data_IF_748819759833
#
_entry.id   IF_748819759833
#
_cell.length_a   1.000
_cell.length_b   1.000
_cell.length_c   1.000
_cell.angle_alpha   90.00
_cell.angle_beta   90.00
_cell.angle_gamma   90.00
#
_symmetry.space_group_name_H-M   'P 1'
#
loop_
_entity.id
_entity.type
_entity.pdbx_description
1 polymer ?
#
# COMPACT_ATOMS: atom_id res chain seq x y z
N UNK A 1 20.60 -16.82 -6.75
CA UNK A 1 20.83 -16.81 -5.28
C UNK A 1 20.32 -17.86 -4.38
N UNK A 2 21.15 -17.84 -3.67
CA UNK A 2 21.37 -19.24 -2.86
C UNK A 2 20.16 -18.99 -1.59
N UNK A 3 19.58 -20.12 -1.10
CA UNK A 3 18.31 -19.86 -0.29
C UNK A 3 18.70 -18.94 1.02
N UNK A 4 19.84 -18.81 1.67
CA UNK A 4 20.21 -17.91 2.94
C UNK A 4 20.05 -16.66 2.57
N UNK A 5 20.35 -16.27 1.30
CA UNK A 5 20.34 -14.53 0.95
C UNK A 5 19.18 -14.45 0.51
N UNK A 6 18.27 -15.18 -0.23
CA UNK A 6 16.50 -15.10 0.24
C UNK A 6 15.88 -14.70 1.37
N UNK A 7 16.39 -15.72 2.29
CA UNK A 7 15.96 -15.44 3.67
C UNK A 7 16.49 -13.94 4.45
N UNK A 8 17.40 -13.84 4.38
CA UNK A 8 18.31 -12.17 4.75
C UNK A 8 17.52 -11.09 4.04
N UNK A 9 16.92 -11.22 2.59
CA UNK A 9 16.51 -10.27 1.55
C UNK A 9 15.25 -9.81 2.11
N UNK A 10 14.30 -11.45 2.59
CA UNK A 10 13.05 -11.27 3.31
C UNK A 10 12.91 -10.31 4.39
N UNK A 11 13.64 -11.29 5.10
CA UNK A 11 13.53 -10.58 6.84
C UNK A 11 13.85 -9.37 6.87
N UNK A 12 14.56 -8.79 5.95
CA UNK A 12 15.02 -7.59 6.17
C UNK A 12 14.00 -6.49 5.70
N UNK A 13 12.99 -7.14 4.50
CA UNK A 13 12.35 -6.78 3.99
C UNK A 13 10.76 -6.15 4.87
N UNK A 14 10.29 -7.59 5.62
CA UNK A 14 10.04 -7.61 6.64
C UNK A 14 9.91 -7.07 8.24
N UNK A 15 11.24 -6.73 8.57
CA UNK A 15 11.77 -5.76 9.65
C UNK A 15 11.25 -4.40 9.15
N UNK A 16 11.29 -4.02 7.64
CA UNK A 16 11.19 -2.68 7.33
C UNK A 16 9.95 -2.73 7.18
N UNK A 17 8.97 -3.34 7.07
CA UNK A 17 7.73 -3.26 6.77
C UNK A 17 6.70 -3.53 7.98
N UNK A 18 7.29 -4.30 8.98
CA UNK A 18 6.36 -4.09 10.08
C UNK A 18 6.72 -2.56 11.06
N UNK A 19 8.24 -2.00 11.51
CA UNK A 19 8.84 -0.59 10.93
C UNK A 19 8.05 0.15 10.97
N UNK A 20 7.71 0.23 9.35
CA UNK A 20 7.01 1.47 9.04
C UNK A 20 5.76 1.08 9.09
N UNK A 21 4.59 0.16 9.10
CA UNK A 21 3.61 0.22 9.75
C UNK A 21 3.21 0.94 11.09
N UNK A 22 4.43 0.30 12.55
CA UNK A 22 4.23 1.03 13.05
C UNK A 22 4.83 2.50 13.20
N UNK A 23 5.68 2.78 12.42
CA UNK A 23 5.83 4.38 12.86
C UNK A 23 4.55 5.22 12.30
N UNK A 24 3.51 4.89 11.51
CA UNK A 24 2.39 5.53 10.73
C UNK A 24 1.81 5.81 11.85
N UNK A 25 1.00 4.67 12.77
CA UNK A 25 0.19 4.84 13.47
C UNK A 25 1.07 5.70 15.01
N UNK A 26 2.16 5.67 15.42
CA UNK A 26 2.84 6.26 16.17
C UNK A 26 2.69 7.76 16.18
N UNK A 27 3.18 8.20 14.80
CA UNK A 27 3.12 8.85 14.66
C UNK A 27 1.88 10.03 14.51
N UNK A 28 0.32 9.47 13.68
CA UNK A 28 -0.84 9.69 13.54
C UNK A 28 -1.09 9.96 15.17
N UNK A 29 -1.52 9.33 16.38
CA UNK A 29 -1.86 9.03 17.59
C UNK A 29 -1.23 9.86 18.45
N UNK A 30 0.06 10.56 18.57
CA UNK A 30 0.94 11.32 19.21
C UNK A 30 0.89 12.24 18.67
N UNK A 31 0.60 12.74 17.25
CA UNK A 31 0.14 13.63 17.02
C UNK A 31 -1.35 14.84 17.11
N UNK A 32 -2.11 13.46 17.10
CA UNK A 32 -3.43 13.84 17.46
C UNK A 32 -3.58 14.32 19.35
N UNK A 33 -2.88 13.50 19.79
CA UNK A 33 -2.78 13.04 21.72
C UNK A 33 -2.05 14.81 21.96
N UNK A 34 -1.28 15.19 20.85
CA UNK A 34 -1.10 16.66 20.70
C UNK A 34 -1.54 17.63 20.81
N UNK A 35 -2.43 17.35 20.21
CA UNK A 35 -3.99 18.48 19.58
C UNK A 35 -3.78 19.30 18.40
N UNK A 36 -2.94 18.31 17.36
CA UNK A 36 -2.83 18.95 16.11
C UNK A 36 -3.75 19.05 14.70
N UNK A 37 -4.30 19.91 14.27
CA UNK A 37 -5.48 19.68 13.39
C UNK A 37 -5.48 18.33 12.39
N UNK A 38 -6.45 17.78 11.92
CA UNK A 38 -6.33 16.68 10.91
C UNK A 38 -5.90 17.07 9.91
N UNK A 39 -6.06 18.34 9.48
CA UNK A 39 -4.92 18.69 8.02
C UNK A 39 -3.58 18.43 8.16
N UNK A 40 -3.24 19.17 9.25
CA UNK A 40 -2.08 19.15 10.33
C UNK A 40 -1.38 17.85 10.64
N UNK A 41 -2.17 16.92 10.58
CA UNK A 41 -1.51 15.64 10.94
C UNK A 41 -1.99 14.59 9.49
N UNK A 42 -2.54 15.43 8.42
CA UNK A 42 -2.56 14.53 7.08
C UNK A 42 -1.63 14.96 6.30
N UNK A 43 -0.59 15.98 6.48
CA UNK A 43 0.87 17.14 6.18
C UNK A 43 1.68 15.90 6.71
N UNK A 44 1.72 15.86 7.52
CA UNK A 44 3.01 14.97 8.34
C UNK A 44 3.13 13.43 6.94
N UNK A 45 2.30 13.25 6.30
CA UNK A 45 2.55 11.86 5.31
C UNK A 45 2.39 12.23 4.08
N UNK A 46 2.58 13.83 3.45
CA UNK A 46 2.47 13.80 2.20
C UNK A 46 3.84 13.76 1.79
N UNK A 47 4.97 14.27 2.36
CA UNK A 47 6.26 13.60 2.07
C UNK A 47 6.89 11.97 1.73
N UNK A 48 5.99 11.26 2.46
CA UNK A 48 5.49 9.49 2.29
C UNK A 48 5.30 9.74 1.00
N UNK A 49 3.80 9.88 0.97
CA UNK A 49 3.62 9.43 -0.44
C UNK A 49 4.05 10.26 -1.80
N UNK A 50 4.25 11.87 -1.32
CA UNK A 50 5.32 11.77 -2.42
C UNK A 50 6.51 11.38 -3.16
N UNK A 51 7.19 11.23 -1.63
CA UNK A 51 8.04 10.37 -2.87
C UNK A 51 7.95 9.09 -3.01
N UNK A 52 6.98 8.16 -2.99
CA UNK A 52 6.38 7.15 -3.18
C UNK A 52 6.15 7.38 -4.95
N UNK A 53 5.75 8.81 -5.20
CA UNK A 53 5.18 8.74 -6.78
C UNK A 53 6.64 8.84 -7.29
N UNK A 54 7.69 9.63 -6.90
CA UNK A 54 8.93 9.77 -7.93
C UNK A 54 9.55 8.09 -7.81
N UNK A 55 9.87 7.77 -6.66
CA UNK A 55 10.40 6.17 -6.56
C UNK A 55 9.62 5.14 -7.10
N UNK A 56 8.29 5.14 -7.45
CA UNK A 56 7.43 4.26 -8.28
C UNK A 56 7.68 5.09 -9.84
N UNK A 57 8.36 5.70 -10.23
CA UNK A 57 8.20 6.14 -11.47
C UNK A 57 9.83 6.02 -11.67
N UNK A 58 11.34 6.25 -10.98
CA UNK A 58 12.42 6.04 -11.15
C UNK A 58 12.96 4.65 -10.71
N UNK A 59 12.22 3.66 -9.89
CA UNK A 59 12.81 3.50 -9.08
C UNK A 59 13.40 1.98 -9.68
N UNK A 60 12.58 1.27 -11.12
CA UNK A 60 12.60 0.30 -11.72
C UNK A 60 14.50 0.79 -12.62
N UNK A 61 14.58 1.88 -12.96
CA UNK A 61 15.79 2.24 -13.47
C UNK A 61 17.07 2.69 -11.96
N UNK A 62 16.99 2.96 -11.18
CA UNK A 62 17.45 2.94 -9.94
C UNK A 62 17.99 1.31 -9.76
N UNK A 63 17.18 0.62 -9.20
CA UNK A 63 17.07 -0.54 -8.92
C UNK A 63 17.88 -1.68 -9.73
N UNK A 64 17.75 -1.63 -11.51
CA UNK A 64 18.55 -1.84 -12.19
C UNK A 64 19.91 -1.51 -12.51
N UNK A 65 20.13 -0.78 -12.01
CA UNK A 65 22.01 -0.24 -11.79
C UNK A 65 22.75 -0.34 -10.93
N UNK A 66 21.71 0.08 -9.63
CA UNK A 66 22.59 -0.05 -8.57
C UNK A 66 22.73 -1.23 -7.56
N UNK A 67 21.88 -2.91 -8.05
CA UNK A 67 21.71 -3.39 -7.90
C UNK A 67 21.16 -4.01 -6.55
N UNK A 68 20.55 -5.69 -6.38
CA UNK A 68 19.39 -4.97 -5.16
C UNK A 68 20.00 -5.53 -3.48
N UNK A 69 21.30 -6.10 -3.32
CA UNK A 69 21.72 -6.25 -2.07
C UNK A 69 21.98 -4.64 -1.43
N UNK A 70 22.63 -3.46 -2.57
CA UNK A 70 22.52 -2.03 -2.16
C UNK A 70 21.42 -1.33 -1.58
N UNK A 71 20.39 -1.98 -2.83
CA UNK A 71 19.25 -1.24 -2.82
C UNK A 71 18.34 -1.21 -1.13
N UNK A 72 18.37 -3.09 -0.41
CA UNK A 72 17.74 -3.13 0.74
C UNK A 72 18.42 -2.60 1.78
N UNK A 73 20.24 -2.22 1.50
CA UNK A 73 20.66 -1.60 3.04
C UNK A 73 20.43 -0.14 2.85
N UNK A 74 20.39 0.60 1.95
CA UNK A 74 20.29 1.96 1.93
C UNK A 74 18.64 1.94 2.15
N UNK A 75 17.76 0.82 1.92
CA UNK A 75 16.82 1.57 2.11
C UNK A 75 16.10 1.14 3.41
N UNK A 76 16.88 0.08 4.39
CA UNK A 76 16.71 -0.09 5.88
C UNK A 76 17.51 0.75 6.59
N UNK A 77 19.18 1.42 5.80
CA UNK A 77 19.65 2.50 6.41
C UNK A 77 18.95 3.68 6.48
N UNK A 78 18.14 3.93 5.48
CA UNK A 78 17.28 5.69 5.39
C UNK A 78 15.87 5.45 6.68
N UNK A 79 15.54 4.45 6.53
CA UNK A 79 14.48 4.04 7.86
C UNK A 79 14.99 3.97 9.18
N UNK A 80 16.23 3.27 9.46
CA UNK A 80 16.75 3.65 10.58
C UNK A 80 17.07 5.53 10.95
N UNK A 81 17.52 6.24 9.76
CA UNK A 81 17.80 7.66 9.58
C UNK A 81 16.15 8.22 10.16
N UNK A 82 15.03 8.15 9.55
CA UNK A 82 14.04 8.65 9.69
C UNK A 82 13.51 8.35 10.82
N UNK A 83 13.57 7.25 11.83
CA UNK A 83 13.05 7.05 13.28
C UNK A 83 14.30 7.58 13.74
N UNK A 84 15.36 7.95 13.93
CA UNK A 84 16.10 8.41 14.67
C UNK A 84 15.89 10.29 14.75
N UNK A 85 15.97 10.31 13.48
CA UNK A 85 15.54 11.78 12.97
C UNK A 85 14.08 12.58 13.77
N UNK A 86 13.05 11.33 13.61
CA UNK A 86 11.68 11.81 14.66
C UNK A 86 11.63 11.98 16.08
N UNK A 87 12.93 11.24 16.34
CA UNK A 87 13.25 10.97 18.12
C UNK A 87 13.82 12.79 18.70
N UNK A 88 14.20 13.59 17.30
CA UNK A 88 14.60 14.78 17.89
C UNK A 88 13.27 16.15 18.25
N UNK A 89 12.37 15.83 16.88
CA UNK A 89 10.89 16.08 16.93
C UNK A 89 11.00 17.39 18.83
N UNK A 90 10.63 18.48 18.76
CA UNK A 90 10.61 18.88 20.38
C UNK A 90 8.99 19.55 20.03
N UNK A 91 8.20 19.32 21.63
CA UNK A 91 7.09 19.88 21.44
C UNK A 91 7.10 21.51 21.34
N UNK A 92 8.14 22.24 22.08
CA UNK A 92 8.25 23.17 22.11
C UNK A 92 8.66 23.87 20.76
N UNK A 93 8.68 23.44 19.32
CA UNK A 93 8.52 23.85 18.23
C UNK A 93 7.45 24.48 17.73
N UNK A 94 7.14 25.56 17.22
CA UNK A 94 6.09 25.67 16.69
C UNK A 94 5.65 24.79 15.27
N UNK A 95 4.14 24.82 15.26
CA UNK A 95 3.54 23.77 14.70
C UNK A 95 3.81 23.38 13.00
N UNK A 96 4.33 24.74 12.38
CA UNK A 96 4.67 24.50 11.14
C UNK A 96 5.67 23.93 11.24
N UNK A 97 6.91 23.83 12.20
CA UNK A 97 8.39 23.72 12.00
C UNK A 97 8.25 22.25 12.09
N UNK A 98 7.14 21.59 13.45
CA UNK A 98 7.37 20.19 13.49
C UNK A 98 6.78 19.44 12.53
N UNK A 99 5.95 20.42 11.49
CA UNK A 99 4.97 19.70 10.53
C UNK A 99 5.88 19.63 9.30
N UNK A 100 6.69 20.35 8.94
CA UNK A 100 8.15 20.37 8.23
C UNK A 100 8.81 19.47 8.30
N UNK A 101 9.40 19.29 9.12
CA UNK A 101 10.85 18.59 10.39
C UNK A 101 9.83 16.94 9.78
N UNK A 102 8.27 16.96 10.42
CA UNK A 102 8.17 15.39 10.45
C UNK A 102 8.03 14.73 9.16
N UNK A 103 7.64 15.26 8.17
CA UNK A 103 7.15 15.77 6.88
C UNK A 103 8.47 15.38 6.14
N UNK A 104 9.35 15.40 6.49
CA UNK A 104 10.75 15.38 5.48
C UNK A 104 11.50 13.86 6.74
N UNK A 105 11.14 13.51 7.42
CA UNK A 105 11.75 12.36 8.02
C UNK A 105 11.27 11.54 7.59
N UNK A 106 9.60 11.72 7.16
CA UNK A 106 8.58 10.64 6.26
C UNK A 106 9.18 10.58 4.92
N UNK A 107 9.10 11.55 4.31
CA UNK A 107 9.84 11.49 3.32
C UNK A 107 11.24 10.19 2.90
N UNK A 108 12.24 10.23 4.13
CA UNK A 108 12.93 9.11 3.69
C UNK A 108 12.53 8.22 4.28
N UNK A 109 11.63 7.38 4.97
CA UNK A 109 10.96 6.52 4.60
C UNK A 109 10.29 6.40 3.67
N UNK A 110 9.33 6.87 3.12
CA UNK A 110 8.44 7.07 1.92
C UNK A 110 9.99 6.06 0.71
N UNK A 111 10.66 7.04 0.66
CA UNK A 111 12.07 6.03 -0.29
C UNK A 111 12.63 4.68 0.01
N UNK A 112 12.66 4.88 1.38
CA UNK A 112 13.40 3.50 1.81
C UNK A 112 12.56 2.14 1.88
N UNK A 113 10.92 2.63 2.08
CA UNK A 113 10.11 1.53 1.50
C UNK A 113 10.13 1.04 0.28
N UNK A 114 10.16 1.68 -1.17
CA UNK A 114 10.26 1.23 -2.28
C UNK A 114 11.61 0.71 -2.57
N UNK A 115 12.46 1.19 -2.00
CA UNK A 115 13.88 0.48 -2.62
C UNK A 115 13.71 -1.04 -1.29
N UNK A 116 13.41 -1.14 -0.64
CA UNK A 116 12.99 -2.54 0.20
C UNK A 116 12.53 -2.88 -0.63
N UNK A 117 11.05 -2.43 -0.88
CA UNK A 117 10.25 -3.56 -1.87
C UNK A 117 10.88 -4.04 -2.73
N UNK A 118 11.03 -3.02 -3.82
CA UNK A 118 12.22 -3.43 -4.87
C UNK A 118 13.12 -4.77 -4.69
N UNK A 119 13.91 -4.34 -3.44
CA UNK A 119 15.35 -5.03 -3.73
C UNK A 119 14.33 -7.04 -3.49
N UNK A 120 13.35 -6.97 -2.04
CA UNK A 120 12.39 -7.92 -2.08
C UNK A 120 12.29 -8.58 -3.33
N UNK A 121 10.84 -7.92 -4.35
CA UNK A 121 10.44 -8.31 -4.61
C UNK A 121 11.26 -9.04 -5.90
N UNK A 122 12.52 -8.32 -6.50
CA UNK A 122 13.02 -8.74 -7.48
C UNK A 122 14.09 -9.91 -7.32
N UNK A 123 14.16 -10.36 -5.79
CA UNK A 123 14.97 -11.48 -5.26
C UNK A 123 14.28 -12.69 -4.96
N UNK A 124 13.15 -12.46 -5.58
CA UNK A 124 11.89 -13.94 -5.62
C UNK A 124 12.69 -14.63 -7.25
N UNK A 125 12.86 -13.53 -8.00
CA UNK A 125 13.09 -14.19 -9.49
C UNK A 125 14.11 -14.66 -9.38
N UNK A 126 15.44 -14.70 -8.71
CA UNK A 126 16.48 -15.41 -8.31
C UNK A 126 16.64 -16.63 -7.59
N UNK A 127 15.64 -16.83 -6.92
CA UNK A 127 15.41 -18.00 -6.53
C UNK A 127 14.25 -19.12 -6.69
N UNK A 128 13.52 -18.39 -7.54
CA UNK A 128 12.01 -19.19 -7.96
C UNK A 128 12.68 -20.13 -8.90
N UNK A 129 13.38 -21.28 -8.67
CA UNK A 129 13.86 -22.25 -9.73
C UNK A 129 13.01 -22.49 -10.74
N UNK A 130 12.95 -23.46 -12.24
CA UNK A 130 12.12 -23.43 -13.49
C UNK A 130 10.93 -23.96 -13.05
N UNK A 131 10.68 -24.29 -11.91
CA UNK A 131 9.15 -25.23 -11.68
C UNK A 131 8.15 -24.24 -11.59
N UNK A 132 6.89 -24.98 -12.37
CA UNK A 132 5.75 -24.58 -12.75
C UNK A 132 5.40 -23.87 -11.78
N UNK A 133 4.96 -22.57 -11.28
CA UNK A 133 4.30 -22.15 -10.27
C UNK A 133 4.94 -21.79 -9.01
N UNK A 134 6.57 -22.25 -9.26
CA UNK A 134 7.06 -22.21 -7.78
C UNK A 134 7.14 -19.91 -7.59
N UNK A 135 7.57 -19.41 -8.81
CA UNK A 135 7.42 -17.64 -8.63
C UNK A 135 6.15 -17.15 -8.35
N UNK A 136 5.24 -18.15 -8.91
CA UNK A 136 3.78 -17.51 -8.38
C UNK A 136 3.34 -17.51 -6.79
N UNK A 137 4.08 -18.63 -6.01
CA UNK A 137 3.78 -19.01 -4.43
C UNK A 137 4.64 -18.09 -3.92
N UNK A 138 5.82 -17.96 -4.37
CA UNK A 138 7.23 -16.91 -3.29
C UNK A 138 6.59 -15.21 -4.01
N UNK A 139 6.15 -14.94 -4.98
CA UNK A 139 5.31 -13.87 -4.99
C UNK A 139 4.49 -13.49 -4.19
N UNK A 140 3.41 -14.31 -4.13
CA UNK A 140 2.00 -14.65 -3.45
C UNK A 140 2.41 -14.15 -1.89
N UNK A 141 2.93 -15.30 -1.07
CA UNK A 141 3.67 -15.10 0.03
C UNK A 141 4.19 -13.67 0.32
N UNK A 142 5.43 -13.05 -0.28
CA UNK A 142 5.89 -12.12 -0.15
C UNK A 142 5.10 -11.10 -0.03
N UNK A 143 3.72 -11.02 -0.84
CA UNK A 143 2.70 -9.76 -1.02
C UNK A 143 1.76 -10.06 0.34
N UNK A 144 1.43 -11.10 0.53
CA UNK A 144 0.39 -11.48 1.64
C UNK A 144 1.30 -11.12 3.10
N UNK A 145 1.73 -11.83 2.84
CA UNK A 145 3.21 -11.52 4.90
C UNK A 145 3.20 -9.79 4.63
N UNK A 146 3.48 -9.14 3.41
CA UNK A 146 3.84 -7.89 3.42
C UNK A 146 2.91 -7.25 4.28
N UNK A 147 1.23 -7.35 3.68
CA UNK A 147 -0.07 -6.41 4.05
C UNK A 147 -0.26 -7.48 5.78
N UNK A 148 -0.08 -8.72 5.94
CA UNK A 148 -0.21 -8.60 7.09
C UNK A 148 0.57 -8.34 8.54
N UNK A 149 2.21 -8.18 8.28
CA UNK A 149 2.93 -7.36 9.04
C UNK A 149 2.85 -5.88 9.12
N UNK A 150 2.20 -5.23 7.85
CA UNK A 150 1.65 -3.71 8.04
C UNK A 150 0.66 -3.63 8.91
N UNK A 151 -0.37 -4.62 9.04
CA UNK A 151 -1.14 -4.58 10.09
C UNK A 151 -0.69 -4.84 11.43
N UNK A 152 -0.34 -5.66 11.46
CA UNK A 152 0.81 -5.47 12.88
C UNK A 152 1.50 -5.15 13.47
N UNK A 153 2.13 -4.21 12.47
CA UNK A 153 2.97 -2.80 12.60
C UNK A 153 1.94 -1.71 13.05
N UNK A 154 0.33 -1.88 12.53
CA UNK A 154 -0.43 -0.58 13.10
C UNK A 154 -0.52 -0.95 14.40
N UNK A 155 -0.51 -2.40 14.87
CA UNK A 155 -1.29 -2.34 16.22
C UNK A 155 0.55 -1.86 16.81
N UNK A 156 0.91 -2.74 16.88
CA UNK A 156 2.66 -2.29 17.06
C UNK A 156 2.85 -0.77 17.45
N UNK A 157 2.74 0.07 16.63
CA UNK A 157 3.07 1.30 16.71
C UNK A 157 2.10 2.29 17.89
N UNK A 158 0.50 1.93 17.83
CA UNK A 158 -0.19 1.97 18.93
C UNK A 158 0.34 1.56 20.24
N UNK A 159 0.89 0.20 20.19
CA UNK A 159 0.57 -0.54 21.72
C UNK A 159 2.31 -0.13 22.20
N UNK A 160 3.10 0.00 21.42
CA UNK A 160 4.64 0.91 21.91
C UNK A 160 3.94 2.27 22.56
N UNK A 161 3.35 3.44 21.70
CA UNK A 161 2.88 4.62 22.18
C UNK A 161 2.55 4.53 23.61
N UNK A 162 1.34 3.42 23.88
CA UNK A 162 0.67 3.58 24.94
C UNK A 162 1.34 3.15 25.88
N UNK A 163 2.66 2.01 25.60
CA UNK A 163 3.19 1.39 26.82
C UNK A 163 4.32 2.36 27.14
N UNK A 164 5.47 2.79 26.03
CA UNK A 164 6.54 3.72 26.35
C UNK A 164 6.60 4.79 26.04
N UNK A 165 5.52 5.74 24.99
CA UNK A 165 5.53 6.85 24.66
C UNK A 165 5.83 6.94 23.32
N UNK A 166 6.43 8.13 22.93
CA UNK A 166 7.09 8.29 21.44
C UNK A 166 8.07 8.70 21.22
N UNK A 167 9.24 8.69 22.00
CA UNK A 167 10.58 8.77 21.76
C UNK A 167 11.04 7.18 22.40
N UNK A 168 10.97 6.61 22.93
CA UNK A 168 10.70 5.39 23.74
C UNK A 168 10.70 4.26 22.17
N UNK A 169 9.30 4.56 22.05
CA UNK A 169 8.71 3.58 20.92
C UNK A 169 9.53 4.09 19.18
N UNK A 170 10.34 5.09 19.08
CA UNK A 170 11.15 5.44 18.00
C UNK A 170 12.40 5.02 18.07
N UNK A 171 13.01 4.95 19.29
CA UNK A 171 14.52 4.48 19.74
C UNK A 171 14.23 2.65 19.39
N UNK A 172 13.64 1.94 20.36
CA UNK A 172 13.29 0.57 20.09
C UNK A 172 12.88 0.15 18.53
N UNK A 173 12.32 0.71 17.86
CA UNK A 173 11.89 0.73 16.36
C UNK A 173 13.46 0.62 16.05
N UNK A 174 13.73 1.52 15.72
CA UNK A 174 15.55 1.87 15.35
C UNK A 174 16.11 1.18 15.93
N UNK A 175 16.31 0.82 17.01
CA UNK A 175 17.37 -0.28 17.48
C UNK A 175 17.45 -1.54 16.51
N UNK A 176 16.35 -2.47 16.78
CA UNK A 176 15.73 -3.42 16.05
C UNK A 176 15.87 -3.17 14.32
N UNK A 177 15.25 -2.45 13.99
CA UNK A 177 15.77 -2.15 12.57
C UNK A 177 17.49 -1.94 12.27
N UNK A 178 18.35 -1.49 12.98
CA UNK A 178 19.65 -1.38 13.39
C UNK A 178 20.71 -2.43 12.96
N UNK A 179 20.06 -3.46 14.18
CA UNK A 179 20.38 -4.88 14.60
C UNK A 179 20.44 -5.59 13.27
N UNK A 180 18.78 -5.32 12.24
CA UNK A 180 18.70 -6.18 11.35
C UNK A 180 19.19 -5.87 10.33
N UNK A 181 19.69 -4.55 9.70
CA UNK A 181 21.14 -4.13 8.87
C UNK A 181 22.23 -4.48 9.05
N UNK A 182 22.81 -4.49 10.04
CA UNK A 182 23.62 -4.60 10.50
C UNK A 182 24.22 -6.28 10.18
N UNK A 183 23.10 -7.21 10.74
CA UNK A 183 22.91 -8.81 10.01
C UNK A 183 22.81 -8.82 8.67
N UNK A 184 21.93 -7.84 7.44
CA UNK A 184 21.69 -8.07 5.94
C UNK A 184 23.03 -7.48 5.80
N UNK A 185 23.45 -6.56 6.14
CA UNK A 185 24.60 -6.20 5.77
C UNK A 185 26.29 -6.76 5.82
N UNK A 186 26.46 -7.36 6.99
CA UNK A 186 27.39 -8.50 7.18
C UNK A 186 27.30 -9.43 6.24
N UNK A 187 26.08 -10.45 6.43
CA UNK A 187 25.74 -11.97 6.09
C UNK A 187 25.45 -11.90 4.43
N UNK A 188 24.87 -11.04 3.80
CA UNK A 188 24.41 -10.84 2.58
C UNK A 188 25.70 -10.69 1.65
N UNK A 189 25.58 -11.66 0.88
CA UNK A 189 26.90 -11.38 -0.33
C UNK A 189 26.69 -12.05 -1.72
N UNK A 190 27.27 -11.23 -2.62
CA UNK A 190 27.42 -11.29 -3.97
C UNK A 190 26.45 -9.77 -4.44
N UNK A 191 26.70 -9.65 -5.55
CA UNK A 191 26.03 -8.39 -7.10
C UNK A 191 25.03 -9.43 -6.93
N UNK A 192 23.98 -9.26 -7.06
CA UNK A 192 22.78 -9.61 -7.31
C UNK A 192 21.94 -8.78 -8.24
N UNK A 193 21.37 -8.46 -9.41
CA UNK A 193 20.00 -7.95 -10.36
C UNK A 193 21.02 -6.73 -10.46
N UNK A 194 22.04 -6.47 -11.47
CA UNK A 194 22.27 -5.82 -11.96
C UNK A 194 21.67 -5.95 -13.69
N UNK A 195 20.96 -5.35 -14.13
CA UNK A 195 21.20 -5.59 -15.32
C UNK A 195 21.67 -5.10 -16.96
N UNK A 196 21.96 -5.50 -17.84
CA UNK A 196 22.95 -5.19 -18.61
C UNK A 196 21.98 -4.31 -19.69
N UNK A 197 20.81 -4.27 -19.62
CA UNK A 197 20.03 -3.61 -20.46
C UNK A 197 19.45 -2.39 -19.62
N UNK A 198 19.58 -1.00 -20.30
CA UNK A 198 19.16 0.38 -19.59
C UNK A 198 17.83 0.68 -20.72
N UNK A 199 16.84 0.43 -20.11
CA UNK A 199 15.33 1.26 -20.52
C UNK A 199 15.96 2.93 -20.55
N UNK A 200 15.11 3.53 -21.90
CA UNK A 200 15.15 5.06 -22.16
C UNK A 200 14.20 5.81 -21.45
N UNK A 201 14.67 6.57 -20.68
CA UNK A 201 13.54 7.29 -19.78
C UNK A 201 12.46 8.33 -19.92
N UNK A 202 12.34 8.29 -21.77
CA UNK A 202 11.46 8.96 -22.64
C UNK A 202 10.00 7.73 -22.20
N UNK A 203 10.33 6.64 -22.37
CA UNK A 203 8.80 5.79 -22.36
C UNK A 203 8.12 5.56 -20.89
N UNK A 204 8.44 6.37 -20.31
CA UNK A 204 8.34 6.27 -18.48
C UNK A 204 6.79 7.19 -18.71
N UNK A 205 6.20 8.29 -19.94
CA UNK A 205 5.30 8.84 -19.59
C UNK A 205 4.36 8.35 -20.85
N UNK A 206 4.69 8.44 -22.06
CA UNK A 206 4.23 7.87 -22.92
C UNK A 206 3.10 6.12 -22.80
N UNK A 207 2.01 6.39 -22.64
CA UNK A 207 1.38 5.33 -22.38
C UNK A 207 0.15 5.35 -23.22
N UNK A 208 -0.23 3.90 -24.09
CA UNK A 208 -1.68 3.65 -23.81
C UNK A 208 -3.04 4.02 -23.40
N UNK A 209 -4.15 4.42 -24.39
CA UNK A 209 -4.95 5.15 -24.12
C UNK A 209 -5.90 3.67 -23.17
N UNK A 210 -5.89 2.52 -22.75
CA UNK A 210 -6.31 1.98 -22.07
C UNK A 210 -5.58 2.32 -20.54
N UNK A 211 -3.96 1.56 -20.76
CA UNK A 211 -3.21 2.21 -19.36
C UNK A 211 -3.52 3.60 -18.71
N UNK A 212 -3.71 4.68 -19.87
CA UNK A 212 -3.27 6.23 -19.03
C UNK A 212 -5.13 6.36 -18.27
N UNK A 213 -6.45 5.27 -19.12
CA UNK A 213 -7.43 5.02 -18.09
C UNK A 213 -7.72 4.39 -16.75
N UNK A 214 -7.02 3.25 -16.94
CA UNK A 214 -6.88 2.30 -15.77
C UNK A 214 -5.67 2.59 -14.91
N UNK A 215 -4.95 3.47 -15.07
CA UNK A 215 -4.23 4.58 -14.31
C UNK A 215 -5.53 5.47 -13.46
N UNK A 216 -5.82 6.74 -13.94
CA UNK A 216 -6.93 7.15 -13.71
C UNK A 216 -7.62 6.48 -12.85
N UNK A 217 -8.82 5.53 -13.33
CA UNK A 217 -9.28 4.84 -12.22
C UNK A 217 -8.67 4.10 -10.66
N UNK A 218 -7.04 3.96 -11.25
CA UNK A 218 -6.46 3.38 -10.17
C UNK A 218 -6.35 4.81 -9.08
N UNK A 219 -5.93 5.60 -9.23
CA UNK A 219 -5.77 6.75 -8.43
C UNK A 219 -6.79 7.20 -7.92
N UNK A 220 -8.18 7.44 -8.44
CA UNK A 220 -9.42 7.18 -7.86
C UNK A 220 -9.96 6.55 -6.67
N UNK A 221 -9.66 4.97 -6.91
CA UNK A 221 -9.78 3.61 -6.52
C UNK A 221 -8.86 4.08 -4.66
N UNK A 222 -7.66 4.37 -5.21
CA UNK A 222 -6.95 4.40 -4.22
C UNK A 222 -6.88 5.62 -2.88
N UNK A 223 -7.28 6.73 -3.74
CA UNK A 223 -7.75 7.84 -2.92
C UNK A 223 -8.56 8.03 -1.90
N UNK A 224 -9.59 7.22 -2.73
CA UNK A 224 -11.07 7.30 -1.79
C UNK A 224 -10.99 6.32 -0.43
N UNK A 225 -10.31 5.03 -0.68
CA UNK A 225 -9.96 4.70 0.64
C UNK A 225 -9.25 5.40 1.36
N UNK A 226 -8.32 6.39 1.09
CA UNK A 226 -6.99 6.65 1.87
C UNK A 226 -7.92 8.18 2.46
N UNK A 227 -8.99 8.32 2.05
CA UNK A 227 -9.92 9.64 2.42
C UNK A 227 -10.62 9.54 3.65
N UNK A 228 -10.65 7.81 4.21
CA UNK A 228 -11.05 8.15 5.29
C UNK A 228 -10.39 7.08 6.24
N UNK A 229 -9.23 6.40 5.90
CA UNK A 229 -8.68 5.61 6.46
C UNK A 229 -7.60 6.05 7.10
N UNK A 230 -6.90 7.25 6.13
CA UNK A 230 -5.14 7.83 6.65
C UNK A 230 -5.48 8.49 8.38
N UNK A 231 -6.67 8.93 8.30
CA UNK A 231 -6.57 10.44 9.19
C UNK A 231 -7.97 10.53 9.90
N UNK A 232 -8.69 10.16 8.94
CA UNK A 232 -10.37 10.81 9.41
C UNK A 232 -10.85 9.61 10.27
N UNK A 233 -10.70 8.06 10.14
CA UNK A 233 -11.15 6.94 10.72
C UNK A 233 -10.29 7.01 12.00
N UNK A 234 -8.89 7.03 11.88
CA UNK A 234 -8.50 7.11 13.14
C UNK A 234 -8.67 7.80 14.73
N UNK A 235 -8.49 9.15 14.04
CA UNK A 235 -9.46 10.22 14.53
C UNK A 235 -10.65 10.03 15.51
N UNK A 236 -11.23 9.68 14.54
CA UNK A 236 -13.02 9.53 14.74
C UNK A 236 -13.05 8.30 16.09
N UNK A 237 -12.19 7.53 15.45
CA UNK A 237 -12.49 6.62 16.85
C UNK A 237 -11.96 6.78 18.09
N UNK A 238 -10.44 7.49 18.06
CA UNK A 238 -9.85 8.33 19.23
C UNK A 238 -10.50 9.10 20.15
N UNK A 239 -11.25 10.36 18.96
CA UNK A 239 -11.87 11.50 19.57
C UNK A 239 -13.32 11.21 19.76
N UNK A 240 -13.81 10.48 18.69
CA UNK A 240 -15.11 10.72 19.06
C UNK A 240 -15.88 9.30 19.71
N UNK A 241 -15.48 8.30 19.56
CA UNK A 241 -15.55 6.86 20.19
C UNK A 241 -15.04 6.77 21.30
N UNK A 242 -13.89 7.83 21.81
CA UNK A 242 -12.94 7.48 23.20
C UNK A 242 -12.62 6.07 22.77
N UNK A 243 -12.02 5.65 21.58
CA UNK A 243 -11.03 3.93 21.97
C UNK A 243 -9.61 4.17 22.54
N UNK A 244 -8.95 3.42 23.29
CA UNK A 244 -8.10 3.79 23.57
C UNK A 244 -6.71 3.07 21.90
N UNK A 245 -5.41 3.42 22.30
CA UNK A 245 -4.73 3.60 21.19
C UNK A 245 -4.82 1.75 20.80
N UNK A 246 -4.44 0.96 21.37
CA UNK A 246 -4.84 -0.49 21.34
C UNK A 246 -5.83 -0.85 20.81
N UNK A 247 -7.12 0.28 21.15
CA UNK A 247 -8.11 -0.29 20.15
C UNK A 247 -8.30 0.28 18.84
N UNK A 248 -7.90 0.86 18.32
CA UNK A 248 -7.72 2.22 16.79
C UNK A 248 -6.92 1.22 16.37
N UNK A 249 -4.94 1.10 16.96
CA UNK A 249 -4.72 -0.28 16.55
C UNK A 249 -5.36 -1.36 15.83
N UNK A 250 -5.60 -1.97 16.71
CA UNK A 250 -6.15 -3.04 16.49
C UNK A 250 -7.34 -3.37 15.50
N UNK A 251 -8.22 -2.54 15.41
CA UNK A 251 -9.41 -2.68 14.42
C UNK A 251 -8.06 -2.26 12.82
N UNK A 252 -7.44 -1.19 12.94
CA UNK A 252 -6.90 -0.94 11.66
C UNK A 252 -6.24 -2.44 10.90
N UNK A 253 -5.53 -3.10 12.00
CA UNK A 253 -4.31 -4.29 12.05
C UNK A 253 -5.54 -4.97 11.40
N UNK A 254 -6.42 -5.54 12.41
CA UNK A 254 -7.44 -6.51 11.91
C UNK A 254 -7.70 -6.76 10.06
N UNK A 255 -8.44 -5.21 9.70
CA UNK A 255 -8.88 -4.53 8.55
C UNK A 255 -8.00 -4.43 7.42
N UNK A 256 -6.59 -4.20 7.57
CA UNK A 256 -5.49 -4.18 6.88
C UNK A 256 -5.04 -6.12 6.77
N UNK A 257 -5.27 -6.80 7.42
CA UNK A 257 -4.84 -7.97 7.75
C UNK A 257 -6.48 -8.82 7.09
N UNK A 258 -7.10 -8.86 7.03
CA UNK A 258 -8.42 -9.23 6.25
C UNK A 258 -8.29 -8.65 5.28
N UNK A 259 -8.34 -7.40 4.52
CA UNK A 259 -7.64 -6.79 3.33
C UNK A 259 -7.05 -8.12 2.17
N UNK A 260 -5.61 -8.10 3.08
CA UNK A 260 -4.72 -8.67 2.39
C UNK A 260 -5.03 -10.39 2.21
N UNK A 261 -5.84 -10.71 3.31
CA UNK A 261 -6.70 -12.42 3.12
C UNK A 261 -7.19 -12.20 1.85
N UNK A 262 -8.30 -11.46 2.14
CA UNK A 262 -9.21 -11.40 0.97
C UNK A 262 -8.62 -11.01 -0.75
N UNK A 263 -7.60 -10.19 -0.82
CA UNK A 263 -6.94 -9.98 -1.74
C UNK A 263 -6.16 -11.62 -2.20
N UNK A 264 -5.54 -12.06 -1.64
CA UNK A 264 -5.04 -13.37 -1.69
C UNK A 264 -5.81 -14.34 -2.24
N UNK A 265 -7.19 -14.79 -2.15
CA UNK A 265 -8.32 -15.08 -2.50
C UNK A 265 -8.77 -14.41 -3.55
N UNK A 266 -8.47 -13.60 -3.99
CA UNK A 266 -9.81 -12.90 -5.01
C UNK A 266 -9.73 -13.79 -6.36
N UNK A 267 -8.33 -14.97 -7.01
CA UNK A 267 -8.59 -15.01 -8.39
C UNK A 267 -9.28 -16.52 -8.37
N UNK A 268 -9.99 -16.46 -7.06
CA UNK A 268 -10.84 -17.84 -6.98
C UNK A 268 -11.96 -17.65 -7.27
N UNK A 269 -12.38 -15.58 -7.08
CA UNK A 269 -13.75 -15.34 -7.16
C UNK A 269 -14.26 -14.57 -8.33
N UNK A 270 -12.58 -14.85 -9.38
CA UNK A 270 -12.93 -13.68 -10.31
C UNK A 270 -12.90 -14.98 -11.50
N UNK A 271 -13.32 -16.06 -11.68
CA UNK A 271 -12.45 -16.63 -12.05
C UNK A 271 -13.63 -17.35 -13.60
N UNK A 272 -14.50 -16.48 -13.43
CA UNK A 272 -15.61 -17.09 -14.31
C UNK A 272 -16.30 -15.58 -14.95
N UNK A 273 -16.23 -14.63 -15.26
CA UNK A 273 -16.68 -13.46 -15.52
C UNK A 273 -15.61 -12.61 -16.43
N UNK A 274 -16.09 -11.67 -17.57
CA UNK A 274 -15.44 -10.62 -18.08
C UNK A 274 -14.74 -9.71 -17.01
N UNK A 275 -13.71 -9.52 -17.04
CA UNK A 275 -12.71 -8.90 -16.02
C UNK A 275 -12.75 -7.78 -15.69
N UNK A 276 -13.39 -6.73 -16.95
CA UNK A 276 -14.22 -5.31 -16.95
C UNK A 276 -15.01 -5.25 -16.47
N UNK A 277 -15.86 -6.22 -16.45
CA UNK A 277 -17.36 -6.27 -16.41
C UNK A 277 -17.30 -6.34 -14.89
N UNK A 278 -16.74 -7.15 -14.26
CA UNK A 278 -16.31 -7.64 -12.93
C UNK A 278 -15.97 -6.12 -12.11
N UNK A 279 -14.88 -5.66 -12.76
CA UNK A 279 -14.47 -4.25 -12.30
C UNK A 279 -15.35 -3.04 -11.94
N UNK A 280 -16.19 -3.28 -13.60
CA UNK A 280 -17.04 -2.20 -13.35
C UNK A 280 -18.67 -2.04 -11.77
N UNK A 281 -18.70 -3.95 -12.23
CA UNK A 281 -19.77 -3.83 -11.14
C UNK A 281 -19.39 -3.85 -9.29
N UNK A 282 -17.81 -4.03 -9.24
CA UNK A 282 -17.12 -3.93 -7.55
C UNK A 282 -17.34 -2.74 -7.78
N UNK A 283 -16.44 -1.60 -8.55
CA UNK A 283 -16.68 -0.12 -8.17
C UNK A 283 -18.14 0.32 -8.15
N UNK A 284 -19.20 0.10 -8.49
CA UNK A 284 -20.49 0.36 -8.03
C UNK A 284 -21.19 0.27 -6.93
N UNK A 285 -20.75 -1.53 -6.65
CA UNK A 285 -20.96 -1.64 -5.63
C UNK A 285 -20.09 -0.89 -4.05
N UNK A 286 -18.79 -0.61 -4.54
CA UNK A 286 -18.08 0.37 -3.32
C UNK A 286 -18.90 2.02 -2.93
N UNK A 287 -19.20 2.31 -4.47
CA UNK A 287 -20.02 3.83 -4.64
C UNK A 287 -21.24 3.87 -3.32
N UNK A 288 -22.02 2.57 -3.30
CA UNK A 288 -23.21 2.10 -2.83
C UNK A 288 -22.85 1.96 -1.56
N UNK A 289 -21.39 1.46 -1.29
CA UNK A 289 -21.32 1.03 0.52
C UNK A 289 -21.25 2.33 0.74
N UNK A 290 -20.31 3.09 0.19
CA UNK A 290 -19.71 4.46 1.20
C UNK A 290 -20.45 5.07 1.64
N UNK A 291 -21.68 5.30 0.03
CA UNK A 291 -22.54 6.06 0.44
C UNK A 291 -23.84 5.59 1.32
N UNK A 292 -23.93 4.45 1.49
CA UNK A 292 -24.82 3.89 2.50
C UNK A 292 -23.79 3.72 3.81
N UNK A 293 -22.91 4.17 4.39
CA UNK A 293 -22.51 4.23 5.05
C UNK A 293 -22.26 5.81 6.15
N UNK A 294 -22.24 6.38 4.87
CA UNK A 294 -22.27 7.96 4.88
C UNK A 294 -23.55 8.25 5.47
N UNK A 295 -24.72 7.75 4.42
CA UNK A 295 -26.50 8.21 5.19
C UNK A 295 -26.32 7.74 6.64
N UNK A 296 -26.05 6.27 7.03
CA UNK A 296 -25.69 6.03 7.96
C UNK A 296 -25.28 6.88 9.27
N UNK A 297 -24.19 7.54 8.79
CA UNK A 297 -23.82 8.03 9.60
C UNK A 297 -24.40 9.71 9.82
N UNK A 298 -25.07 10.18 8.56
CA UNK A 298 -25.62 11.21 8.82
C UNK A 298 -27.32 11.51 9.53
N UNK A 299 -27.91 10.21 9.51
CA UNK A 299 -29.09 9.39 10.36
C UNK A 299 -29.28 9.94 11.24
N UNK A 300 -28.21 10.03 12.16
CA UNK A 300 -28.22 10.50 13.66
C UNK A 300 -28.96 9.57 14.16
N UNK A 301 -28.43 8.43 14.19
CA UNK A 301 -28.61 6.97 15.29
C UNK A 301 -28.37 6.97 16.46
N UNK A 302 -28.58 6.07 17.79
CA UNK A 302 -28.02 6.00 18.53
C UNK A 302 -26.80 5.51 18.24
N UNK A 303 -25.58 6.28 19.22
CA UNK A 303 -23.91 6.09 19.17
C UNK A 303 -23.74 4.87 19.15
N UNK A 304 -24.18 3.95 19.71
CA UNK A 304 -24.12 2.01 19.42
C UNK A 304 -24.00 1.35 17.85
N UNK A 305 -25.56 2.13 17.33
CA UNK A 305 -25.85 1.85 15.98
C UNK A 305 -25.17 2.05 15.14
N UNK A 306 -24.64 3.56 15.18
CA UNK A 306 -23.62 4.44 14.26
C UNK A 306 -22.53 3.82 14.08
N UNK A 307 -21.95 3.13 15.12
CA UNK A 307 -20.98 2.30 15.52
C UNK A 307 -20.55 1.40 14.69
N UNK A 308 -21.56 0.14 15.07
CA UNK A 308 -22.22 -0.79 14.31
C UNK A 308 -21.72 -0.53 13.05
N UNK A 309 -22.63 0.43 11.90
CA UNK A 309 -22.93 0.56 10.58
C UNK A 309 -21.68 1.07 10.33
N UNK A 310 -20.71 1.86 10.80
CA UNK A 310 -19.39 2.18 10.56
C UNK A 310 -19.05 1.20 10.20
N UNK A 311 -18.18 0.20 11.11
CA UNK A 311 -17.62 -0.78 11.49
C UNK A 311 -17.69 -2.04 10.14
N UNK A 312 -18.71 -2.26 10.50
CA UNK A 312 -19.43 -3.78 9.99
C UNK A 312 -19.52 -2.98 8.20
N UNK A 313 -19.92 -1.82 7.79
CA UNK A 313 -19.80 -1.39 6.56
C UNK A 313 -18.68 -0.89 5.86
N UNK A 314 -17.44 -0.40 6.76
CA UNK A 314 -16.30 -0.51 6.26
C UNK A 314 -15.59 -2.04 6.14
N UNK A 315 -15.74 -2.73 7.08
CA UNK A 315 -15.27 -4.41 6.79
C UNK A 315 -15.88 -4.60 5.14
N UNK A 316 -16.84 -4.30 4.90
CA UNK A 316 -17.71 -4.75 3.67
C UNK A 316 -16.95 -3.91 2.54
N UNK A 317 -16.77 -2.80 2.97
CA UNK A 317 -16.12 -1.87 1.74
C UNK A 317 -14.38 -2.76 1.62
N UNK A 318 -13.81 -3.08 2.55
CA UNK A 318 -12.51 -3.59 2.50
C UNK A 318 -12.84 -4.78 1.86
N UNK A 319 -13.48 -5.63 2.16
CA UNK A 319 -13.78 -6.94 1.28
C UNK A 319 -13.53 -6.49 -0.33
N UNK A 320 -14.89 -5.97 -0.57
CA UNK A 320 -15.14 -5.24 -2.24
C UNK A 320 -13.82 -4.39 -2.52
N UNK A 321 -13.36 -3.30 -2.09
CA UNK A 321 -12.09 -3.15 -2.49
C UNK A 321 -10.85 -3.88 -2.33
N UNK A 322 -10.44 -4.71 -1.78
CA UNK A 322 -9.47 -6.20 -2.09
C UNK A 322 -9.90 -6.41 -2.94
N UNK A 323 -11.47 -7.57 -3.92
CA UNK A 323 -11.52 -8.22 -4.98
C UNK A 323 -10.98 -6.58 -6.44
N UNK A 324 -11.53 -5.46 -6.16
CA UNK A 324 -11.92 -4.55 -7.07
C UNK A 324 -9.98 -3.74 -7.58
N UNK A 325 -9.18 -4.09 -6.08
CA UNK A 325 -7.80 -3.45 -6.35
C UNK A 325 -7.09 -4.80 -7.55
N UNK A 326 -7.76 -6.21 -6.78
CA UNK A 326 -6.75 -7.30 -7.28
C UNK A 326 -7.38 -7.41 -9.27
N UNK A 327 -8.21 -6.76 -9.53
CA UNK A 327 -8.79 -6.79 -10.84
C UNK A 327 -8.12 -5.80 -11.78
N UNK A 328 -7.78 -4.37 -11.21
CA UNK A 328 -7.18 -3.38 -11.64
C UNK A 328 -5.35 -3.99 -11.75
N UNK A 329 -5.10 -5.05 -10.54
CA UNK A 329 -3.60 -5.04 -10.76
C UNK A 329 -3.28 -6.20 -12.04
N UNK A 330 -4.39 -7.10 -11.84
CA UNK A 330 -4.75 -7.93 -13.36
C UNK A 330 -4.63 -7.07 -14.92
N UNK A 331 -5.24 -6.18 -14.72
CA UNK A 331 -5.50 -5.15 -16.06
C UNK A 331 -4.41 -4.94 -16.25
N UNK A 332 -3.94 -3.90 -15.65
CA UNK A 332 -2.55 -3.80 -15.82
C UNK A 332 -1.98 -4.55 -16.84
N UNK A 333 -1.22 -6.02 -16.61
CA UNK A 333 -0.77 -6.70 -17.04
C UNK A 333 -1.35 -7.08 -18.46
N UNK A 334 -2.65 -6.97 -18.09
CA UNK A 334 -3.48 -7.79 -19.56
C UNK A 334 -3.45 -6.50 -20.79
N UNK A 335 -3.28 -4.56 -20.51
CA UNK A 335 -3.12 -3.87 -21.33
C UNK A 335 -1.31 -3.55 -21.67
N UNK A 336 -0.43 -4.26 -20.82
CA UNK A 336 0.89 -4.03 -20.91
C UNK A 336 1.00 -4.67 -22.57
N UNK A 337 1.85 -3.79 -23.13
CA UNK A 337 3.04 -5.01 -24.19
C UNK A 337 4.04 -5.17 -23.57
N UNK A 338 4.34 -6.39 -23.58
CA UNK A 338 6.04 -7.62 -23.40
C UNK A 338 7.10 -6.44 -23.03
N UNK A 339 7.66 -6.09 -23.96
CA UNK A 339 8.33 -5.29 -23.97
C UNK A 339 8.28 -3.79 -23.25
N UNK A 340 7.19 -3.14 -22.87
CA UNK A 340 6.49 -2.12 -21.88
C UNK A 340 6.40 -2.44 -20.32
N UNK A 341 5.72 -3.59 -20.16
CA UNK A 341 5.09 -4.23 -18.32
C UNK A 341 5.92 -3.43 -17.51
N UNK A 342 7.36 -3.51 -17.25
CA UNK A 342 8.23 -3.05 -16.63
C UNK A 342 7.45 -1.38 -16.08
N UNK A 343 7.47 -0.81 -17.39
CA UNK A 343 7.15 0.82 -17.31
C UNK A 343 5.91 1.25 -17.08
N UNK A 344 5.01 0.53 -17.65
CA UNK A 344 3.50 0.70 -17.82
C UNK A 344 3.26 0.61 -16.21
N UNK A 345 3.27 -0.80 -15.62
CA UNK A 345 3.44 -0.90 -14.25
C UNK A 345 4.13 0.23 -13.07
N UNK A 346 5.28 0.33 -13.69
CA UNK A 346 5.64 1.77 -12.83
C UNK A 346 4.73 3.03 -13.04
N UNK A 347 4.29 3.74 -13.81
CA UNK A 347 3.27 4.75 -14.35
C UNK A 347 2.43 4.23 -13.36
N UNK A 348 1.53 3.09 -13.58
CA UNK A 348 0.11 3.05 -13.17
C UNK A 348 0.48 2.79 -11.30
N UNK A 349 1.56 2.15 -10.94
CA UNK A 349 1.89 2.15 -9.40
C UNK A 349 2.21 3.50 -8.82
N UNK A 350 2.56 4.74 -9.66
CA UNK A 350 3.13 6.51 -9.44
C UNK A 350 1.37 6.79 -9.82
N UNK A 351 0.69 6.98 -10.40
CA UNK A 351 -0.89 7.00 -10.12
C UNK A 351 -1.51 6.56 -8.82
N UNK A 352 -1.29 5.21 -8.74
CA UNK A 352 -1.83 4.95 -7.30
C UNK A 352 -0.85 5.73 -5.93
N UNK A 353 0.21 5.81 -5.83
CA UNK A 353 0.67 6.61 -5.19
C UNK A 353 -0.12 7.86 -5.47
N UNK A 354 -0.15 8.91 -6.59
CA UNK A 354 -0.56 9.99 -6.46
C UNK A 354 -1.79 10.28 -6.10
N UNK A 355 -2.55 8.98 -6.19
CA UNK A 355 -4.14 8.98 -5.55
C UNK A 355 -4.02 8.96 -4.14
N UNK A 356 -2.91 7.85 -3.28
CA UNK A 356 -2.99 7.98 -2.17
C UNK A 356 -2.27 9.10 -1.03
N UNK A 357 -1.92 10.00 -2.04
CA UNK A 357 -1.47 11.40 -1.52
C UNK A 357 -2.44 12.21 -1.10
N UNK A 358 -3.24 12.69 -2.32
CA UNK A 358 -4.58 13.51 -2.47
C UNK A 358 -5.47 12.73 -1.75
N UNK A 359 -6.01 11.36 -1.18
CA UNK A 359 -6.49 10.61 -0.53
C UNK A 359 -6.22 11.48 1.35
N UNK A 360 -4.86 11.42 1.77
CA UNK A 360 -4.70 11.43 2.63
C UNK A 360 -4.65 12.72 2.92
N UNK A 361 -4.30 13.92 1.94
CA UNK A 361 -4.97 15.01 2.41
C UNK A 361 -6.28 15.54 2.41
N UNK A 362 -6.72 14.69 1.47
CA UNK A 362 -8.49 14.88 2.05
C UNK A 362 -8.98 14.47 2.53
N UNK A 363 -8.82 13.19 3.49
CA UNK A 363 -8.77 12.84 4.30
C UNK A 363 -8.65 13.62 5.95
N UNK A 364 -7.38 14.53 6.19
CA UNK A 364 -7.60 15.80 6.91
C UNK A 364 -8.53 16.95 7.06
N UNK A 365 -8.55 17.34 5.39
CA UNK A 365 -9.35 18.52 5.01
C UNK A 365 -10.89 17.86 5.29
N UNK A 366 -11.44 16.90 4.95
CA UNK A 366 -13.00 16.47 4.73
C UNK A 366 -13.30 16.68 6.11
N UNK A 367 -12.11 15.62 7.01
CA UNK A 367 -12.90 15.42 8.37
C UNK A 367 -13.22 16.70 9.55
N UNK A 368 -11.93 17.75 9.11
CA UNK A 368 -12.01 19.05 9.48
C UNK A 368 -12.90 19.97 9.08
N UNK A 369 -13.45 19.88 8.10
CA UNK A 369 -14.59 20.35 7.98
C UNK A 369 -16.26 20.10 7.98
N UNK A 370 -16.08 18.54 8.29
CA UNK A 370 -17.72 17.63 8.26
C UNK A 370 -17.44 16.65 8.75
N UNK A 371 -16.32 16.66 9.78
CA UNK A 371 -16.02 14.80 10.19
C UNK A 371 -15.78 13.61 9.56
N UNK A 372 -16.34 12.56 10.02
CA UNK A 372 -16.11 10.96 9.22
C UNK A 372 -17.38 11.19 8.18
N UNK A 373 -18.42 12.07 8.28
CA UNK A 373 -19.71 12.00 6.99
C UNK A 373 -18.98 12.47 6.09
N UNK A 374 -18.65 13.63 5.85
CA UNK A 374 -17.95 13.94 4.95
C UNK A 374 -16.70 13.47 4.17
N UNK A 375 -16.26 12.86 5.08
CA UNK A 375 -15.30 12.12 4.33
C UNK A 375 -15.42 10.98 3.64
N UNK A 376 -16.48 10.14 4.25
CA UNK A 376 -17.45 8.93 3.35
C UNK A 376 -17.86 9.53 2.42
N UNK A 377 -18.39 11.01 2.37
CA UNK A 377 -18.90 11.62 0.72
C UNK A 377 -18.12 11.52 -0.38
N UNK A 378 -17.11 11.97 0.31
CA UNK A 378 -15.54 12.49 -0.86
C UNK A 378 -15.32 11.06 -0.81
N UNK A 379 -14.67 9.93 -0.32
CA UNK A 379 -15.18 8.76 -0.61
C UNK A 379 -15.88 8.19 -1.57
N UNK A 380 -17.37 8.23 -1.24
CA UNK A 380 -18.30 8.06 -2.38
C UNK A 380 -18.37 8.53 -3.93
N UNK A 381 -17.93 9.90 -3.74
CA UNK A 381 -17.55 10.63 -4.65
C UNK A 381 -16.13 10.09 -5.57
N UNK A 382 -15.10 9.80 -4.72
CA UNK A 382 -13.81 9.51 -6.23
C UNK A 382 -14.18 7.67 -6.46
N UNK A 383 -15.01 6.99 -5.76
CA UNK A 383 -15.65 5.52 -6.13
C UNK A 383 -16.32 5.62 -7.31
N UNK A 384 -17.37 6.62 -7.27
CA UNK A 384 -17.84 6.95 -8.86
C UNK A 384 -17.63 7.09 -9.82
N UNK A 385 -16.38 8.35 -9.76
CA UNK A 385 -15.51 8.55 -10.64
C UNK A 385 -14.33 7.43 -11.16
N UNK A 386 -14.22 6.57 -10.01
CA UNK A 386 -13.41 5.49 -10.68
C UNK A 386 -14.84 4.42 -11.52
N UNK A 387 -15.42 4.24 -11.30
CA UNK A 387 -16.80 3.53 -11.48
C UNK A 387 -17.07 4.15 -12.95
N UNK A 388 -17.16 5.35 -13.32
CA UNK A 388 -17.25 6.33 -14.24
C UNK A 388 -16.07 5.85 -15.57
N UNK A 389 -14.68 5.83 -15.06
CA UNK A 389 -13.62 5.77 -15.59
C UNK A 389 -13.83 4.29 -16.09
N UNK A 390 -13.90 3.42 -15.55
CA UNK A 390 -13.89 2.01 -15.26
C UNK A 390 -14.85 1.72 -16.80
N UNK A 391 -16.21 2.31 -16.97
CA UNK A 391 -17.20 1.83 -17.82
C UNK A 391 -16.47 2.53 -19.48
N UNK A 392 -15.22 3.17 -19.56
CA UNK A 392 -14.79 3.68 -20.70
C UNK A 392 -13.51 2.73 -21.17
N UNK A 393 -13.03 1.32 -20.05
CA UNK A 393 -11.96 0.77 -20.23
C UNK A 393 -12.14 -0.09 -21.67
N UNK A 394 -11.13 -0.04 -22.42
CA UNK A 394 -12.03 -1.39 -23.66
C UNK A 394 -11.41 -2.41 -23.42
N UNK A 395 -12.27 -3.40 -24.41
CA UNK A 395 -11.93 -5.19 -23.86
C UNK A 395 -10.38 -5.55 -23.73
N UNK A 396 -10.52 -6.05 -22.98
CA UNK A 396 -8.83 -6.87 -22.82
C UNK A 396 -8.50 -7.27 -24.05
N UNK A 397 -7.29 -7.11 -24.37
CA UNK A 397 -6.91 -8.22 -25.78
C UNK A 397 -6.74 -9.75 -25.50
N UNK A 398 -7.46 -10.17 -26.03
CA UNK A 398 -7.79 -12.11 -26.03
C UNK A 398 -6.45 -12.39 -25.62
N UNK A 399 -5.38 -12.31 -24.66
CA UNK A 399 -4.82 -13.26 -24.72
C UNK A 399 -4.28 -14.51 -25.22
N UNK A 400 -3.19 -14.20 -26.42
CA UNK A 400 -2.88 -15.12 -27.08
C UNK A 400 -3.31 -16.68 -26.72
N UNK A 401 -4.59 -17.31 -26.18
CA UNK A 401 -4.74 -18.52 -25.70
C UNK A 401 -3.96 -19.31 -27.36
N UNK A 402 -3.27 -19.89 -26.79
CA UNK A 402 -2.46 -20.88 -28.45
C UNK A 402 -3.46 -21.42 -29.04
N UNK A 403 -3.82 -20.76 -30.74
CA UNK A 403 -4.47 -21.53 -31.63
C UNK A 403 -4.91 -22.65 -31.60
N UNK A 404 -3.05 -23.14 -31.08
CA UNK A 404 -3.35 -24.47 -31.08
C UNK A 404 -1.95 -25.06 -30.05
N UNK A 405 -2.87 -25.12 -28.86
CA UNK A 405 -2.29 -26.14 -28.05
C UNK A 405 -1.72 -27.25 -28.83
N UNK A 406 -0.41 -27.29 -28.19
CA UNK A 406 0.12 -28.82 -28.88
C UNK A 406 -0.31 -29.89 -28.53
N UNK A 407 -1.28 -31.03 -28.88
CA UNK A 407 -1.69 -31.76 -28.68
C UNK A 407 -1.07 -32.71 -27.73
N UNK A 408 0.36 -32.59 -27.58
CA UNK A 408 1.09 -33.60 -26.43
C UNK A 408 1.12 -33.07 -25.42
N UNK A 409 0.33 -31.93 -24.60
CA UNK A 409 0.83 -31.08 -23.52
C UNK A 409 -1.15 -31.62 -22.69
N UNK A 410 -1.43 -32.56 -23.19
CA UNK A 410 -2.87 -33.10 -22.59
C UNK A 410 -2.45 -33.82 -21.41
N UNK A 411 -2.39 -33.27 -19.92
CA UNK A 411 -1.90 -33.96 -18.84
C UNK A 411 -3.24 -35.30 -18.40
N UNK A 412 -4.32 -35.41 -19.07
CA UNK A 412 -5.22 -36.52 -19.43
C UNK A 412 -5.00 -38.12 -20.09
N UNK A 413 -3.62 -37.84 -20.64
CA UNK A 413 -2.93 -39.22 -21.31
C UNK A 413 -2.35 -40.07 -20.30
N UNK A 414 -1.47 -39.61 -19.20
CA UNK A 414 -1.22 -39.93 -18.46
C UNK A 414 -2.00 -41.43 -17.19
N UNK A 415 -3.08 -41.86 -17.60
CA UNK A 415 -3.94 -42.84 -17.33
C UNK A 415 -4.66 -43.51 -18.18
N UNK A 416 -4.38 -43.74 -19.23
CA UNK A 416 -5.07 -44.96 -20.28
C UNK A 416 -4.00 -46.32 -20.68
#
# INVERSE_FOLDING_TARGET
MNLRNYVLVTAGYWAFTLTDGALRMLVLLHFNELGYSPVAIAFLFLGYEFMGILTNLIGGWVGSRTGLNRTLIVGLGLQVVALIALSFQQQSWAEIGSVVFVMSAQALSGIAKDLTKMSAKSAVKFVAGDGDGALFKMVAILTGSKNALKGVGFFLGAALLAAFGYDAALWAMAIVLSVTLVVVATMLTGDIGKSKVKAPLRSILSKSDAINRLSAARFFLFASRDIWFVVALPIYLDDVLGWSFYGVGGFLAAWVIGYGAVQSMAPRFLGRHSEIVAARNWSLTLALISALIAIAVAANLSRAATTVAILSGLVVFGVVFALNSSLHSYLILAYSDDDQVSTDVGFYYSANAAGRLVGTLLSGVLYLWGGLELALWGTTMFVAITWLLTLRLPATPAMSRDPNPDPDTNPNRAFS
#
